data_IF_873542790242
#
_entry.id   IF_873542790242
#
_cell.length_a   1.000
_cell.length_b   1.000
_cell.length_c   1.000
_cell.angle_alpha   90.00
_cell.angle_beta   90.00
_cell.angle_gamma   90.00
#
_symmetry.space_group_name_H-M   'P 1'
#
loop_
_entity.id
_entity.type
_entity.pdbx_description
1 polymer ?
#
# COMPACT_ATOMS: atom_id res chain seq x y z
N UNK A 1 -6.99 -10.55 17.30
CA UNK A 1 -7.21 -9.35 16.17
C UNK A 1 -5.80 -8.85 15.82
N UNK A 2 -5.77 -8.68 14.42
CA UNK A 2 -4.52 -7.65 14.03
C UNK A 2 -4.85 -6.46 13.48
N UNK A 3 -3.99 -5.84 13.25
CA UNK A 3 -4.32 -4.22 12.74
C UNK A 3 -3.71 -4.47 11.47
N UNK A 4 -4.28 -3.92 10.25
CA UNK A 4 -3.56 -3.80 8.85
C UNK A 4 -4.02 -2.51 8.13
N UNK A 5 -2.48 -1.90 7.87
CA UNK A 5 -2.15 -0.43 7.23
C UNK A 5 -1.88 -0.75 6.11
N UNK A 6 -2.81 -0.10 5.22
CA UNK A 6 -2.52 0.19 3.54
C UNK A 6 -2.23 1.39 3.33
N UNK A 7 -1.03 1.72 2.43
CA UNK A 7 -0.39 3.20 2.19
C UNK A 7 0.47 3.13 0.77
N UNK A 8 0.28 4.24 0.23
CA UNK A 8 0.80 4.65 -1.21
C UNK A 8 1.78 5.37 -0.95
N UNK A 9 2.72 5.21 -1.72
CA UNK A 9 4.20 6.25 -1.55
C UNK A 9 4.96 6.75 -3.07
N UNK A 10 5.15 7.87 -3.29
CA UNK A 10 5.70 7.45 -4.80
C UNK A 10 6.80 7.20 -4.54
N UNK A 11 7.35 6.28 -6.27
CA UNK A 11 8.43 5.51 -6.05
C UNK A 11 10.10 6.96 -6.00
N UNK A 12 10.19 7.79 -5.97
CA UNK A 12 10.89 8.75 -5.82
C UNK A 12 11.62 8.75 -4.00
N UNK A 13 10.56 8.32 -3.11
CA UNK A 13 10.81 8.55 -1.95
C UNK A 13 11.49 7.01 -1.55
N UNK A 14 11.95 6.13 -2.57
CA UNK A 14 11.83 4.73 -2.18
C UNK A 14 13.58 5.04 -2.46
N UNK A 15 14.63 4.80 -1.56
CA UNK A 15 16.49 4.74 -1.54
C UNK A 15 16.56 3.34 -1.78
N UNK A 16 17.05 3.31 -2.95
CA UNK A 16 17.98 1.52 -3.42
C UNK A 16 19.12 2.23 -4.17
N UNK A 17 20.07 1.05 -3.76
CA UNK A 17 21.63 1.66 -4.90
C UNK A 17 21.24 1.58 -6.24
N UNK A 18 20.19 0.89 -6.64
CA UNK A 18 19.93 0.93 -8.49
C UNK A 18 18.77 1.91 -8.44
N UNK A 19 18.94 2.38 -9.92
CA UNK A 19 18.65 3.44 -10.03
C UNK A 19 16.97 3.49 -10.30
N UNK A 20 15.91 4.16 -9.43
CA UNK A 20 14.85 4.49 -9.44
C UNK A 20 13.92 4.10 -10.85
N UNK A 21 14.57 4.28 -11.70
CA UNK A 21 13.99 3.84 -13.19
C UNK A 21 13.99 2.04 -13.80
N UNK A 22 14.94 1.61 -13.10
CA UNK A 22 14.69 0.35 -12.76
C UNK A 22 14.12 -0.38 -12.14
N UNK A 23 13.43 0.09 -11.42
CA UNK A 23 12.39 -0.76 -10.43
C UNK A 23 10.66 -0.56 -11.33
N UNK A 24 10.23 -1.43 -10.94
CA UNK A 24 9.03 -2.21 -12.10
C UNK A 24 8.21 -1.74 -10.68
N UNK A 25 7.27 -0.71 -10.94
CA UNK A 25 6.14 -0.38 -9.75
C UNK A 25 5.05 -0.53 -11.01
N UNK A 26 3.61 -0.70 -10.10
CA UNK A 26 4.21 -0.61 -8.69
C UNK A 26 5.00 -1.75 -7.60
N UNK A 27 5.43 -1.23 -6.38
CA UNK A 27 5.54 -2.67 -5.97
C UNK A 27 5.36 -2.56 -3.94
N UNK A 28 5.06 -3.67 -3.53
CA UNK A 28 5.07 -3.60 -2.02
C UNK A 28 6.43 -3.38 -1.01
N UNK A 29 6.55 -3.09 -0.09
CA UNK A 29 7.08 -3.40 1.37
C UNK A 29 6.45 -3.41 2.12
N UNK A 30 6.99 -4.21 3.37
CA UNK A 30 6.10 -4.14 4.86
C UNK A 30 6.82 -3.99 6.20
N UNK A 31 6.45 -3.00 6.89
CA UNK A 31 6.69 -3.17 8.18
C UNK A 31 5.85 -3.79 9.49
N UNK A 32 6.08 -4.82 10.06
CA UNK A 32 5.34 -5.54 11.12
C UNK A 32 5.62 -5.69 12.58
N UNK A 33 4.84 -5.55 13.65
CA UNK A 33 5.04 -5.72 15.01
C UNK A 33 5.82 -6.75 15.47
N UNK A 34 6.45 -6.78 16.50
CA UNK A 34 7.05 -8.04 16.76
C UNK A 34 5.90 -8.99 17.25
N UNK A 35 4.57 -8.93 17.81
CA UNK A 35 3.77 -9.34 17.73
C UNK A 35 2.95 -9.96 16.48
N UNK A 36 3.02 -9.24 15.42
CA UNK A 36 2.64 -10.54 14.18
C UNK A 36 3.86 -11.29 13.90
N UNK A 37 2.82 -12.78 13.96
CA UNK A 37 3.49 -13.74 14.06
C UNK A 37 3.30 -14.24 12.33
N UNK A 38 2.72 -13.58 11.65
CA UNK A 38 2.20 -14.38 10.15
C UNK A 38 3.56 -13.41 9.46
N UNK A 39 4.09 -14.18 8.34
CA UNK A 39 5.19 -13.51 7.20
C UNK A 39 3.65 -12.88 6.63
N UNK A 40 4.93 -11.39 6.01
CA UNK A 40 4.23 -10.76 5.24
C UNK A 40 4.21 -11.23 3.67
N UNK A 41 3.34 -10.71 2.49
CA UNK A 41 2.92 -11.46 1.49
C UNK A 41 3.80 -10.88 0.79
N UNK A 42 5.10 -9.47 1.00
CA UNK A 42 6.28 -9.23 0.40
C UNK A 42 7.39 -8.99 1.16
N UNK A 43 8.08 -8.20 0.54
CA UNK A 43 9.55 -8.03 1.31
C UNK A 43 9.49 -7.29 2.37
N UNK A 44 9.93 -7.39 3.19
CA UNK A 44 10.43 -6.06 4.53
C UNK A 44 10.81 -5.25 4.20
N UNK A 45 10.46 -3.73 4.32
CA UNK A 45 11.44 -2.73 4.25
C UNK A 45 12.63 -2.63 4.71
N UNK A 46 13.58 -2.72 3.89
CA UNK A 46 14.92 -2.88 3.95
C UNK A 46 15.39 -0.88 4.04
N UNK A 47 16.52 -1.19 4.99
CA UNK A 47 17.30 0.30 5.34
C UNK A 47 17.69 0.56 4.10
N UNK A 48 18.05 2.25 3.77
CA UNK A 48 17.26 3.46 4.74
C UNK A 48 15.77 3.80 4.45
N UNK A 49 15.19 2.71 3.87
CA UNK A 49 13.96 3.36 3.96
C UNK A 49 12.98 3.81 5.32
N UNK A 50 12.30 4.16 5.34
CA UNK A 50 11.46 4.71 6.59
C UNK A 50 9.88 4.59 5.99
N UNK A 51 9.39 4.08 7.10
CA UNK A 51 7.95 4.85 7.08
C UNK A 51 7.65 5.75 8.42
N UNK A 52 7.21 6.93 7.27
CA UNK A 52 7.01 8.26 8.40
C UNK A 52 5.25 8.30 8.13
N UNK A 53 4.82 9.65 8.69
CA UNK A 53 3.13 10.22 9.04
C UNK A 53 2.53 9.29 9.72
N UNK A 54 1.29 9.42 9.50
CA UNK A 54 -0.16 8.93 10.10
C UNK A 54 0.55 7.20 9.71
N UNK A 55 1.01 6.98 9.00
CA UNK A 55 0.90 5.04 8.88
C UNK A 55 1.36 4.87 9.70
N UNK A 56 2.92 5.26 9.67
CA UNK A 56 3.86 4.93 11.31
C UNK A 56 3.46 5.38 12.47
N UNK A 57 3.07 5.89 12.95
CA UNK A 57 2.44 6.72 14.20
C UNK A 57 1.73 5.30 14.27
N UNK A 58 0.47 5.28 13.38
CA UNK A 58 -0.16 4.17 14.11
C UNK A 58 0.40 2.49 14.08
N UNK A 59 1.57 2.05 13.64
CA UNK A 59 2.01 1.42 13.60
C UNK A 59 3.17 1.21 14.71
N UNK A 60 3.16 2.44 15.53
CA UNK A 60 4.47 2.41 16.33
C UNK A 60 3.36 2.41 17.51
N UNK A 61 2.31 3.02 17.65
CA UNK A 61 1.37 2.83 18.56
C UNK A 61 1.01 1.28 18.80
N UNK A 62 0.67 0.22 18.00
CA UNK A 62 0.28 -0.90 17.96
C UNK A 62 1.95 -1.77 18.43
N UNK A 63 2.98 -1.20 18.49
CA UNK A 63 4.61 -2.01 18.87
C UNK A 63 4.59 -1.91 20.01
N UNK A 64 4.33 -0.16 20.70
CA UNK A 64 4.22 0.34 21.95
C UNK A 64 3.26 -0.53 22.74
N UNK A 65 2.20 -0.90 22.20
CA UNK A 65 0.79 -1.73 23.09
C UNK A 65 0.92 -2.98 22.62
N UNK A 66 1.91 -3.64 22.11
CA UNK A 66 2.02 -5.11 21.75
C UNK A 66 0.65 -5.61 20.76
N UNK A 67 0.36 -4.82 20.36
CA UNK A 67 -0.78 -4.96 19.16
C UNK A 67 -0.30 -5.91 17.97
N UNK A 68 -0.48 -6.96 17.46
CA UNK A 68 -0.18 -7.58 16.25
C UNK A 68 -0.15 -6.66 14.90
N UNK A 69 0.15 -5.92 13.93
CA UNK A 69 0.26 -5.43 13.23
C UNK A 69 1.11 -5.62 11.79
N UNK A 70 0.81 -4.99 10.97
CA UNK A 70 1.03 -4.96 9.72
C UNK A 70 1.29 -3.71 9.15
N UNK A 71 1.84 -3.17 8.24
CA UNK A 71 2.25 -1.79 7.62
C UNK A 71 2.49 -2.22 6.14
N UNK A 72 1.58 -2.28 4.87
CA UNK A 72 2.09 -2.60 3.82
C UNK A 72 2.28 -0.83 3.00
N UNK A 73 3.41 -1.08 2.47
CA UNK A 73 3.44 0.47 1.17
C UNK A 73 3.43 -0.28 -0.25
N UNK A 74 3.04 0.69 -0.94
CA UNK A 74 3.24 0.56 -2.24
C UNK A 74 3.90 1.76 -2.51
N UNK A 75 5.14 1.72 -3.38
CA UNK A 75 5.41 2.54 -3.89
C UNK A 75 4.99 2.62 -5.74
N UNK A 76 5.02 3.64 -6.00
CA UNK A 76 3.67 3.66 -7.17
C UNK A 76 4.68 5.21 -7.86
N UNK A 77 4.64 4.97 -9.16
CA UNK A 77 4.65 6.40 -9.88
C UNK A 77 3.04 7.12 -10.26
N UNK A 78 2.28 6.61 -9.55
CA UNK A 78 0.82 7.54 -10.02
C UNK A 78 0.63 7.44 -8.24
N UNK A 79 0.60 9.15 -8.26
CA UNK A 79 0.34 9.56 -6.96
C UNK A 79 -2.05 9.57 -7.18
N UNK A 80 -2.24 9.06 -8.23
CA UNK A 80 -3.66 9.70 -8.35
C UNK A 80 -4.44 7.73 -7.84
N UNK A 81 -5.73 7.61 -7.81
CA UNK A 81 -6.28 6.38 -7.45
C UNK A 81 -6.00 6.06 -9.20
N UNK A 82 -5.80 4.63 -9.41
CA UNK A 82 -5.46 4.02 -10.27
C UNK A 82 -5.51 2.62 -9.80
N UNK A 83 -5.84 2.28 -10.75
CA UNK A 83 -6.61 0.41 -10.92
C UNK A 83 -5.32 -0.65 -10.61
N UNK A 84 -3.55 -0.20 -10.94
CA UNK A 84 -2.55 -0.89 -11.17
C UNK A 84 -1.90 -0.78 -9.83
N UNK A 85 -1.96 0.39 -9.67
CA UNK A 85 -1.73 0.44 -7.90
C UNK A 85 -2.93 -0.53 -6.73
N UNK A 86 -3.84 -0.33 -7.25
CA UNK A 86 -5.30 -1.54 -6.30
C UNK A 86 -4.41 -2.73 -6.39
N UNK A 87 -4.13 -2.94 -7.90
CA UNK A 87 -4.12 -4.35 -8.17
C UNK A 87 -2.66 -4.68 -7.26
N UNK A 88 -1.49 -3.81 -6.36
CA UNK A 88 -0.63 -4.37 -6.12
C UNK A 88 -0.89 -5.01 -4.92
N UNK A 89 -1.96 -4.72 -4.48
CA UNK A 89 -2.77 -5.05 -2.95
C UNK A 89 -3.25 -6.60 -3.09
N UNK A 90 -3.73 -6.99 -4.66
CA UNK A 90 -4.23 -8.20 -4.67
C UNK A 90 -3.73 -9.25 -3.14
N UNK A 91 -2.10 -9.78 -3.45
CA UNK A 91 -1.84 -10.50 -2.43
C UNK A 91 -2.34 -10.30 -1.04
N UNK A 92 -2.21 -8.85 -0.58
CA UNK A 92 -2.60 -8.60 0.57
C UNK A 92 -4.07 -8.36 1.14
N UNK A 93 -4.62 -8.62 0.05
CA UNK A 93 -6.25 -9.42 0.20
C UNK A 93 -6.50 -10.52 0.13
N UNK A 94 -5.91 -10.65 -0.68
CA UNK A 94 -5.69 -12.52 -0.51
C UNK A 94 -5.33 -13.61 0.79
N UNK A 95 -4.80 -12.18 1.71
CA UNK A 95 -3.95 -12.98 2.78
C UNK A 95 -5.18 -13.59 4.07
N UNK A 96 -4.94 -14.91 4.97
CA UNK A 96 -5.60 -15.14 5.99
C UNK A 96 -6.85 -14.06 6.57
N UNK A 97 -6.28 -13.29 6.62
CA UNK A 97 -6.84 -12.25 7.82
C UNK A 97 -7.89 -11.53 6.71
N UNK A 98 -7.55 -11.14 5.58
CA UNK A 98 -8.45 -10.30 5.00
C UNK A 98 -9.25 -10.76 3.28
N UNK A 99 -9.28 -12.00 3.62
CA UNK A 99 -9.92 -12.78 2.41
C UNK A 99 -11.55 -12.84 3.01
N UNK A 100 -11.66 -12.62 3.93
CA UNK A 100 -13.35 -12.52 4.49
C UNK A 100 -13.97 -10.94 3.86
N UNK A 101 -12.94 -10.16 3.82
CA UNK A 101 -13.26 -8.43 3.39
C UNK A 101 -13.56 -9.04 1.44
N UNK A 102 -13.00 -9.73 1.03
CA UNK A 102 -13.06 -9.89 -0.63
C UNK A 102 -14.53 -10.41 -0.92
N UNK A 103 -15.24 -9.12 -1.34
CA UNK A 103 -16.72 -9.87 -2.34
C UNK A 103 -16.26 -9.66 -3.28
N UNK A 104 -16.86 -10.53 -4.29
CA UNK A 104 -17.08 -10.69 -6.02
C UNK A 104 -18.11 -9.72 -6.12
N UNK A 105 -18.48 -8.73 -5.99
CA UNK A 105 -19.24 -7.65 -6.43
C UNK A 105 -18.95 -7.90 -8.27
N UNK A 106 -20.29 -8.18 -8.73
CA UNK A 106 -20.01 -7.78 -10.14
C UNK A 106 -20.06 -6.37 -10.32
N UNK A 107 -19.52 -5.89 -11.32
CA UNK A 107 -19.66 -4.37 -11.83
C UNK A 107 -18.28 -3.74 -10.68
N UNK A 108 -17.36 -4.13 -9.63
CA UNK A 108 -16.67 -3.51 -8.77
C UNK A 108 -15.85 -2.84 -9.71
N UNK A 109 -15.12 -3.17 -10.83
CA UNK A 109 -14.38 -2.37 -11.55
C UNK A 109 -15.01 -1.31 -12.35
N UNK A 110 -16.45 -1.29 -13.05
CA UNK A 110 -16.64 -0.32 -13.29
C UNK A 110 -17.35 0.75 -12.08
N UNK A 111 -17.58 0.49 -11.07
CA UNK A 111 -18.02 1.03 -9.96
C UNK A 111 -16.29 1.93 -9.33
N UNK A 112 -15.45 1.12 -9.29
CA UNK A 112 -13.86 1.52 -9.21
C UNK A 112 -13.72 2.93 -10.67
N UNK A 113 -13.69 2.87 -11.37
CA UNK A 113 -13.62 3.39 -12.67
C UNK A 113 -14.39 4.74 -12.33
N UNK A 114 -15.54 4.26 -12.23
CA UNK A 114 -16.63 6.02 -12.03
C UNK A 114 -15.42 6.63 -11.08
N UNK A 115 -15.78 5.91 -10.08
CA UNK A 115 -14.87 6.76 -8.75
C UNK A 115 -13.58 7.52 -9.23
N UNK A 116 -12.75 6.59 -9.99
CA UNK A 116 -11.47 7.39 -10.73
C UNK A 116 -12.17 8.34 -11.70
N UNK A 117 -12.57 8.09 -12.34
CA UNK A 117 -13.06 9.57 -13.64
C UNK A 117 -13.93 10.21 -12.80
N UNK A 118 -14.50 10.23 -12.16
CA UNK A 118 -15.28 11.67 -10.91
C UNK A 118 -14.23 12.48 -10.39
N UNK A 119 -13.18 11.93 -9.86
CA UNK A 119 -11.49 12.68 -9.09
C UNK A 119 -10.82 13.16 -10.51
N UNK A 120 -10.81 13.03 -11.52
CA UNK A 120 -10.10 13.68 -12.84
C UNK A 120 -10.88 15.25 -12.94
N UNK A 121 -10.84 15.90 -12.13
CA UNK A 121 -10.78 17.44 -12.41
C UNK A 121 -10.50 17.80 -13.63
N UNK A 122 -11.35 18.14 -14.17
CA UNK A 122 -10.27 19.03 -15.46
C UNK A 122 -9.04 19.34 -15.33
N UNK A 123 -8.26 19.15 -15.32
CA UNK A 123 -6.99 19.96 -15.22
C UNK A 123 -6.66 20.69 -16.33
N UNK A 124 -7.44 21.72 -16.86
CA UNK A 124 -7.36 22.78 -17.77
C UNK A 124 -6.38 23.65 -17.50
N UNK A 125 -5.33 23.26 -17.27
CA UNK A 125 -3.86 24.16 -17.43
C UNK A 125 -3.48 23.75 -18.58
N UNK A 126 -3.83 24.81 -19.69
CA UNK A 126 -2.89 25.14 -20.86
C UNK A 126 -1.55 25.91 -20.35
N UNK A 127 -0.51 25.65 -20.92
CA UNK A 127 0.61 25.62 -21.10
C UNK A 127 1.54 25.63 -22.57
#
# INVERSE_FOLDING_TARGET
MQVTILTCRHVTDYKTSESTSSLHSPFLRALKTQDSKEPPCCPLLEQPNIAHGLPAAVLSYCQVWRIPAVLYLCYTDVMKLDLITVEAFKPVLSSRSLKGLVKNIPQSTEKLRKLVTTNEVQSNIYT
#
